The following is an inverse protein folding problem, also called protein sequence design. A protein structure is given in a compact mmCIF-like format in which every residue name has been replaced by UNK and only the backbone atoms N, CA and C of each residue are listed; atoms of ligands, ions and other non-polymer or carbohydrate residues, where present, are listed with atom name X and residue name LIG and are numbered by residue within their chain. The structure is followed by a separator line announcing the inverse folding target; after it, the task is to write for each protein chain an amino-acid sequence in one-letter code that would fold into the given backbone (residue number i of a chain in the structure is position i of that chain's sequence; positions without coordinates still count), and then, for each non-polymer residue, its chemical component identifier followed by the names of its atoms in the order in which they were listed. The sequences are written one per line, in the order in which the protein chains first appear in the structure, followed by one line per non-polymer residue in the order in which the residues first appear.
data_IF_146202556350
#
_entry.id   IF_146202556350
#
_cell.length_a   1.000
_cell.length_b   1.000
_cell.length_c   1.000
_cell.angle_alpha   90.00
_cell.angle_beta   90.00
_cell.angle_gamma   90.00
#
_symmetry.space_group_name_H-M   'P 1'
#
loop_
_entity.id
_entity.type
_entity.pdbx_description
1 polymer ?
#
# COMPACT_ATOMS: atom_id res chain seq x y z
N UNK A 1 2.67 -27.74 0.02
CA UNK A 1 2.25 -27.81 -0.80
C UNK A 1 3.62 -28.54 -1.40
N UNK A 2 3.19 -29.63 -2.58
CA UNK A 2 4.13 -30.20 -2.97
C UNK A 2 5.37 -29.10 -4.66
N UNK A 3 6.14 -29.19 -4.01
CA UNK A 3 7.03 -28.31 -5.78
C UNK A 3 7.04 -28.94 -7.03
N UNK A 4 6.55 -29.97 -6.68
CA UNK A 4 5.87 -30.90 -8.65
C UNK A 4 4.67 -30.66 -8.76
N UNK A 5 3.81 -30.22 -8.15
CA UNK A 5 2.68 -29.71 -8.31
C UNK A 5 2.49 -28.31 -8.33
N UNK A 6 3.35 -27.44 -8.23
CA UNK A 6 3.74 -26.09 -8.61
C UNK A 6 4.03 -25.76 -10.16
N UNK A 7 3.70 -25.14 -10.87
CA UNK A 7 3.43 -25.18 -12.76
C UNK A 7 4.74 -24.50 -12.90
N UNK A 8 4.50 -22.45 -11.74
CA UNK A 8 5.85 -22.06 -12.55
C UNK A 8 7.26 -22.85 -11.93
N UNK A 9 8.50 -22.21 -12.69
CA UNK A 9 10.00 -22.31 -12.40
C UNK A 9 10.74 -21.70 -12.31
N UNK A 10 11.82 -21.39 -11.53
CA UNK A 10 12.94 -20.16 -11.65
C UNK A 10 13.31 -20.44 -12.90
N UNK A 11 13.72 -19.23 -13.38
CA UNK A 11 14.65 -18.73 -14.46
C UNK A 11 16.31 -18.47 -14.39
N UNK A 12 17.09 -19.52 -15.45
CA UNK A 12 18.65 -18.95 -15.09
C UNK A 12 18.75 -17.91 -15.38
N UNK A 13 18.60 -16.71 -16.10
CA UNK A 13 18.60 -15.53 -16.54
C UNK A 13 17.35 -14.49 -15.89
N UNK A 14 18.25 -13.46 -15.77
CA UNK A 14 17.06 -11.64 -15.81
C UNK A 14 16.07 -11.69 -16.65
N UNK A 15 15.19 -11.34 -16.53
CA UNK A 15 14.47 -10.81 -17.43
C UNK A 15 15.58 -9.26 -18.22
N UNK A 16 15.53 -9.05 -19.16
CA UNK A 16 16.20 -8.46 -20.70
C UNK A 16 15.34 -6.78 -20.38
N UNK A 17 13.88 -7.33 -20.79
CA UNK A 17 13.05 -6.22 -20.25
C UNK A 17 12.33 -5.25 -19.24
N UNK A 18 13.24 -5.78 -18.35
CA UNK A 18 13.51 -5.13 -16.97
C UNK A 18 14.53 -4.75 -16.58
N UNK A 19 14.47 -3.58 -15.88
CA UNK A 19 15.95 -3.09 -14.96
C UNK A 19 15.89 -2.94 -13.54
N UNK A 20 14.23 -2.65 -12.92
CA UNK A 20 14.51 -2.69 -11.76
C UNK A 20 14.44 -4.35 -10.51
N UNK A 21 15.55 -4.19 -9.90
CA UNK A 21 15.69 -5.38 -8.74
C UNK A 21 14.84 -6.30 -8.34
N UNK A 22 13.69 -5.68 -8.04
CA UNK A 22 12.21 -5.93 -7.37
C UNK A 22 11.93 -7.14 -8.60
N UNK A 23 11.37 -6.20 -9.53
CA UNK A 23 10.70 -7.24 -10.65
C UNK A 23 11.62 -8.12 -11.46
N UNK A 24 12.74 -8.29 -11.56
CA UNK A 24 13.66 -9.16 -12.20
C UNK A 24 13.73 -10.29 -11.37
N UNK A 25 14.10 -9.61 -10.35
CA UNK A 25 14.07 -10.84 -9.15
C UNK A 25 13.10 -11.56 -8.58
N UNK A 26 11.68 -10.61 -8.70
CA UNK A 26 10.30 -11.77 -8.36
C UNK A 26 10.09 -12.41 -9.38
N UNK A 27 10.22 -12.19 -10.95
CA UNK A 27 10.45 -12.92 -12.09
C UNK A 27 10.56 -13.92 -12.32
N UNK A 28 11.89 -14.33 -12.15
CA UNK A 28 13.50 -14.93 -11.77
C UNK A 28 12.76 -16.49 -10.74
N UNK A 29 12.17 -15.44 -9.89
CA UNK A 29 11.85 -16.20 -8.48
C UNK A 29 10.33 -17.40 -9.03
N UNK A 30 9.64 -16.85 -9.92
CA UNK A 30 8.28 -17.52 -10.53
C UNK A 30 7.36 -16.65 -9.93
N UNK A 31 7.70 -15.60 -8.84
CA UNK A 31 6.71 -14.84 -8.06
C UNK A 31 5.53 -13.67 -8.81
N UNK A 32 5.64 -13.27 -9.98
CA UNK A 32 5.33 -12.67 -10.63
C UNK A 32 5.62 -12.95 -12.27
N UNK A 33 4.77 -12.30 -13.03
CA UNK A 33 4.94 -12.35 -14.74
C UNK A 33 4.75 -10.99 -15.25
N UNK A 34 5.24 -10.21 -16.33
CA UNK A 34 5.12 -9.19 -16.27
C UNK A 34 3.89 -9.26 -17.55
N UNK A 35 2.85 -8.92 -17.76
CA UNK A 35 1.70 -9.12 -18.66
C UNK A 35 2.30 -7.40 -19.65
N UNK A 36 2.26 -6.47 -18.98
CA UNK A 36 2.92 -5.15 -20.00
C UNK A 36 3.29 -4.12 -19.01
N UNK A 37 3.19 -2.80 -19.42
CA UNK A 37 4.75 -1.65 -19.06
C UNK A 37 3.80 -1.72 -17.53
N UNK A 38 4.40 -2.01 -16.04
CA UNK A 38 3.36 -1.30 -15.31
C UNK A 38 2.19 -2.04 -14.99
N UNK A 39 2.14 -3.73 -15.39
CA UNK A 39 1.19 -4.20 -15.21
C UNK A 39 1.63 -6.15 -14.86
N UNK A 40 1.60 -6.73 -14.08
CA UNK A 40 2.19 -7.69 -13.26
C UNK A 40 0.84 -9.22 -12.88
N UNK A 41 0.86 -10.24 -13.47
CA UNK A 41 0.41 -10.64 -12.75
C UNK A 41 1.50 -11.75 -11.36
N UNK A 42 0.55 -11.75 -10.23
CA UNK A 42 0.85 -12.42 -9.50
C UNK A 42 0.57 -13.94 -9.39
N UNK A 43 1.62 -14.50 -9.63
CA UNK A 43 1.66 -15.94 -9.79
C UNK A 43 1.56 -16.72 -8.40
N UNK A 44 1.51 -17.90 -8.04
CA UNK A 44 1.05 -18.63 -6.88
C UNK A 44 2.04 -18.62 -5.57
N UNK A 45 2.68 -18.18 -5.38
CA UNK A 45 4.24 -17.49 -4.86
C UNK A 45 4.00 -16.43 -4.14
N UNK A 46 3.63 -15.53 -5.16
CA UNK A 46 3.66 -13.80 -5.19
C UNK A 46 2.37 -13.72 -4.62
N UNK A 47 1.09 -14.20 -5.07
CA UNK A 47 0.05 -14.36 -4.63
C UNK A 47 -0.42 -14.57 -2.88
N UNK A 48 0.36 -15.40 -2.75
CA UNK A 48 0.61 -15.84 -1.31
C UNK A 48 1.35 -14.67 -0.77
N UNK A 49 2.02 -14.06 -0.90
CA UNK A 49 2.74 -13.09 0.12
C UNK A 49 2.23 -11.97 -0.07
N UNK A 50 1.47 -11.70 -1.30
CA UNK A 50 0.60 -10.57 -1.40
C UNK A 50 -0.32 -10.56 -0.58
N UNK A 51 -1.23 -11.77 -0.39
CA UNK A 51 -2.24 -12.00 0.44
C UNK A 51 -1.80 -11.75 2.27
N UNK A 52 -0.67 -12.32 2.54
CA UNK A 52 -0.26 -12.22 3.81
C UNK A 52 0.35 -10.88 4.54
N UNK A 53 0.71 -9.95 3.29
CA UNK A 53 1.07 -8.75 3.64
C UNK A 53 -0.64 -7.85 3.80
N UNK A 54 -1.56 -8.23 2.82
CA UNK A 54 -2.93 -7.62 2.89
C UNK A 54 -3.65 -8.12 4.27
N UNK A 55 -3.59 -9.00 4.72
CA UNK A 55 -3.74 -9.47 6.09
C UNK A 55 -3.23 -8.99 7.18
N UNK A 56 -2.21 -8.68 7.20
CA UNK A 56 -1.25 -7.83 8.07
C UNK A 56 -1.85 -6.91 8.21
N UNK A 57 -2.00 -6.07 7.10
CA UNK A 57 -2.56 -4.79 6.89
C UNK A 57 -4.14 -4.32 7.27
N UNK A 58 -4.96 -5.64 7.13
CA UNK A 58 -6.32 -5.82 7.44
C UNK A 58 -6.36 -6.12 9.21
N UNK A 59 -5.79 -6.91 9.32
CA UNK A 59 -5.92 -6.81 11.26
C UNK A 59 -5.41 -5.88 11.95
N UNK A 60 -4.25 -4.81 11.17
CA UNK A 60 -4.12 -3.22 12.02
C UNK A 60 -5.39 -2.67 11.84
N UNK A 61 -5.96 -2.34 10.77
CA UNK A 61 -7.04 -1.56 10.06
C UNK A 61 -8.10 -1.64 11.08
N UNK A 62 -8.81 -3.33 11.06
CA UNK A 62 -9.57 -3.95 12.26
C UNK A 62 -9.40 -3.13 13.19
N UNK A 63 -7.94 -3.31 13.76
CA UNK A 63 -7.37 -3.15 15.43
C UNK A 63 -7.96 -1.92 15.75
N UNK A 64 -7.72 -0.67 14.82
CA UNK A 64 -7.98 0.72 15.05
C UNK A 64 -9.81 1.08 14.82
N UNK A 65 -10.68 -0.13 14.84
CA UNK A 65 -12.48 -0.04 14.46
C UNK A 65 -12.61 0.57 13.13
N UNK A 66 -11.51 0.31 11.70
CA UNK A 66 -11.76 0.48 10.21
C UNK A 66 -12.69 -0.89 10.38
N UNK A 67 -13.88 -0.07 9.20
CA UNK A 67 -14.69 -1.04 8.94
C UNK A 67 -14.31 -1.59 7.58
N UNK A 68 -13.85 -2.81 7.38
CA UNK A 68 -13.85 -3.24 5.54
C UNK A 68 -15.03 -3.50 4.74
N UNK A 69 -14.81 -2.52 3.55
CA UNK A 69 -16.02 -2.47 2.50
C UNK A 69 -15.08 -2.33 1.01
N UNK A 70 -15.72 -3.05 0.14
CA UNK A 70 -15.09 -3.25 -0.98
C UNK A 70 -15.93 -2.31 -2.40
N UNK A 71 -15.28 -0.98 -2.74
CA UNK A 71 -15.80 -0.31 -3.68
C UNK A 71 -15.68 -0.58 -5.26
N UNK A 72 -16.43 -0.11 -6.24
CA UNK A 72 -16.74 -0.51 -7.82
C UNK A 72 -14.60 0.25 -8.16
N UNK A 73 -14.38 -0.61 -9.01
CA UNK A 73 -13.40 -0.13 -9.84
C UNK A 73 -13.73 1.04 -10.98
N UNK A 74 -14.70 0.72 -11.48
CA UNK A 74 -15.02 1.96 -12.85
C UNK A 74 -16.30 2.63 -11.84
N UNK A 75 -15.85 4.16 -11.97
CA UNK A 75 -16.37 4.92 -11.27
C UNK A 75 -16.95 6.26 -12.46
N UNK A 76 -18.15 6.34 -12.43
CA UNK A 76 -19.57 7.18 -13.31
C UNK A 76 -18.24 8.52 -13.34
N UNK A 77 -18.31 9.15 -14.30
CA UNK A 77 -17.95 10.66 -14.79
C UNK A 77 -18.21 11.69 -13.79
N UNK A 78 -19.38 11.88 -13.64
CA UNK A 78 -20.34 12.60 -13.11
C UNK A 78 -19.79 12.67 -10.89
N UNK A 79 -18.94 11.56 -10.19
CA UNK A 79 -18.25 11.42 -9.14
C UNK A 79 -17.63 12.13 -9.02
N UNK A 80 -16.76 12.27 -10.00
CA UNK A 80 -15.03 12.82 -10.60
C UNK A 80 -15.17 14.47 -10.75
N UNK A 81 -16.66 15.03 -11.89
CA UNK A 81 -16.80 16.41 -12.06
C UNK A 81 -17.42 17.04 -10.99
N UNK A 82 -18.33 16.22 -9.89
CA UNK A 82 -18.43 17.03 -8.41
C UNK A 82 -17.13 17.37 -7.57
N UNK A 83 -16.08 16.78 -7.79
CA UNK A 83 -14.95 17.51 -6.99
C UNK A 83 -13.68 17.91 -7.55
N UNK A 84 -14.25 18.69 -9.51
CA UNK A 84 -13.72 18.81 -10.11
C UNK A 84 -11.94 18.14 -11.00
N UNK A 85 -12.04 16.68 -10.20
CA UNK A 85 -10.60 15.75 -10.47
C UNK A 85 -11.18 15.37 -11.96
N UNK A 86 -11.88 15.22 -12.28
CA UNK A 86 -12.23 14.55 -14.04
C UNK A 86 -10.93 15.28 -14.99
N UNK A 87 -10.95 16.59 -15.23
CA UNK A 87 -9.97 16.92 -15.87
C UNK A 87 -8.97 17.65 -14.90
N UNK A 88 -8.65 17.76 -13.81
CA UNK A 88 -7.26 18.15 -12.95
C UNK A 88 -6.20 16.82 -12.43
N UNK A 89 -6.77 15.44 -12.67
CA UNK A 89 -6.38 14.38 -12.16
C UNK A 89 -5.16 13.79 -13.41
N UNK A 90 -4.10 13.95 -13.45
CA UNK A 90 -3.57 13.81 -15.02
C UNK A 90 -3.52 12.55 -15.11
N UNK A 91 -3.35 11.40 -13.61
CA UNK A 91 -3.68 9.86 -14.26
C UNK A 91 -4.71 9.31 -14.01
N UNK A 92 -5.81 9.80 -14.73
CA UNK A 92 -7.18 8.98 -14.31
C UNK A 92 -7.22 8.39 -15.88
N UNK A 93 -7.37 7.17 -16.04
CA UNK A 93 -8.01 6.12 -17.32
C UNK A 93 -9.40 6.70 -17.12
N UNK A 94 -9.49 7.34 -18.48
CA UNK A 94 -11.08 7.96 -18.69
C UNK A 94 -11.40 6.67 -19.94
N UNK A 95 -12.67 6.31 -19.71
CA UNK A 95 -13.58 4.86 -20.52
C UNK A 95 -14.45 6.06 -21.09
N UNK A 96 -14.70 5.70 -22.68
CA UNK A 96 -16.25 5.51 -22.99
C UNK A 96 -17.20 4.49 -23.17
N UNK A 97 -17.97 3.86 -22.49
CA UNK A 97 -18.92 2.44 -22.26
C UNK A 97 -19.88 2.38 -23.70
N UNK A 98 -20.34 1.19 -24.43
CA UNK A 98 -21.07 0.82 -25.22
C UNK A 98 -22.25 2.07 -25.34
N UNK A 99 -22.89 2.39 -24.35
CA UNK A 99 -24.03 3.52 -23.99
C UNK A 99 -23.48 4.80 -24.10
N UNK A 100 -22.17 4.82 -24.79
CA UNK A 100 -21.36 6.33 -24.70
C UNK A 100 -21.43 7.15 -23.55
N UNK A 101 -21.74 6.44 -22.31
CA UNK A 101 -21.14 7.21 -21.03
C UNK A 101 -20.07 7.26 -20.64
N UNK A 102 -19.50 8.09 -20.00
CA UNK A 102 -17.84 8.15 -20.06
C UNK A 102 -17.91 7.65 -18.11
N UNK A 103 -16.75 7.07 -17.92
CA UNK A 103 -16.52 6.11 -16.50
C UNK A 103 -14.87 6.63 -16.50
N UNK A 104 -14.28 6.95 -14.93
CA UNK A 104 -12.58 6.52 -14.43
C UNK A 104 -12.86 5.23 -14.18
N UNK A 105 -11.59 4.72 -14.36
CA UNK A 105 -10.81 3.63 -13.44
C UNK A 105 -10.34 4.36 -12.31
N UNK A 106 -10.75 3.79 -11.09
CA UNK A 106 -10.31 3.91 -9.97
C UNK A 106 -9.11 4.00 -9.75
N UNK A 107 -8.39 5.35 -9.84
CA UNK A 107 -7.27 6.04 -8.95
C UNK A 107 -6.93 6.00 -7.21
N UNK A 108 -8.30 6.19 -7.29
CA UNK A 108 -8.71 6.46 -5.27
C UNK A 108 -9.95 6.50 -5.60
N UNK A 109 -10.90 6.84 -4.29
CA UNK A 109 -12.16 6.44 -4.32
C UNK A 109 -12.71 7.68 -2.88
N UNK A 110 -11.93 9.06 -3.09
CA UNK A 110 -12.62 9.52 -2.16
C UNK A 110 -14.11 9.97 -2.92
N UNK A 111 -14.53 10.08 -4.19
CA UNK A 111 -15.59 10.82 -4.58
C UNK A 111 -16.97 9.90 -4.46
N UNK A 112 -16.12 8.27 -4.22
CA UNK A 112 -16.90 7.32 -4.30
C UNK A 112 -17.62 6.98 -2.71
N UNK A 113 -16.65 7.06 -1.50
CA UNK A 113 -17.22 7.04 -0.29
C UNK A 113 -17.40 8.24 0.29
N UNK A 114 -17.31 9.19 0.04
CA UNK A 114 -18.02 10.41 0.46
C UNK A 114 -19.60 10.20 0.48
N UNK A 115 -20.18 10.24 -0.85
CA UNK A 115 -21.97 10.22 -0.86
C UNK A 115 -22.33 9.04 -0.38
N UNK A 116 -21.45 8.13 -0.08
CA UNK A 116 -21.61 6.60 0.19
C UNK A 116 -22.18 6.79 1.64
N UNK A 117 -21.13 7.37 2.51
CA UNK A 117 -20.94 8.24 3.87
C UNK A 117 -22.37 8.73 4.45
N UNK A 118 -22.65 9.86 3.81
CA UNK A 118 -23.81 10.55 3.86
C UNK A 118 -24.69 9.84 4.17
N UNK A 119 -25.14 8.93 3.48
CA UNK A 119 -26.50 7.71 3.85
C UNK A 119 -26.22 7.46 4.97
N UNK A 120 -25.39 7.26 6.19
CA UNK A 120 -25.43 7.05 7.12
C UNK A 120 -25.09 7.63 8.42
N UNK A 121 -24.13 9.16 7.78
CA UNK A 121 -24.03 9.84 8.67
C UNK A 121 -24.90 10.89 8.77
N UNK A 122 -25.99 11.09 9.76
CA UNK A 122 -26.79 12.20 10.06
C UNK A 122 -26.77 12.94 11.40
N UNK A 123 -25.78 12.60 12.12
CA UNK A 123 -25.60 13.27 13.22
C UNK A 123 -24.68 13.03 13.91
N UNK A 124 -24.02 13.87 15.07
CA UNK A 124 -23.00 13.58 15.61
C UNK A 124 -22.45 12.18 16.43
N UNK A 125 -23.76 11.42 16.55
CA UNK A 125 -23.19 10.37 17.07
C UNK A 125 -23.31 9.24 16.18
N UNK A 126 -23.19 9.37 14.75
CA UNK A 126 -22.38 8.30 14.10
C UNK A 126 -21.06 8.26 13.81
N UNK A 127 -20.82 9.65 14.50
CA UNK A 127 -18.95 10.14 14.03
C UNK A 127 -18.03 9.70 15.56
N UNK A 128 -16.37 9.82 15.69
CA UNK A 128 -16.15 9.26 14.24
C UNK A 128 -16.34 7.61 13.75
N UNK A 129 -16.25 8.06 12.11
CA UNK A 129 -16.34 6.48 11.66
C UNK A 129 -15.00 6.32 10.76
N UNK A 130 -14.67 5.53 10.65
CA UNK A 130 -13.63 4.81 9.16
C UNK A 130 -13.99 3.41 8.68
N UNK A 131 -13.47 3.75 7.27
CA UNK A 131 -14.18 2.95 6.10
C UNK A 131 -12.87 2.40 5.47
N UNK A 132 -12.56 1.21 5.38
CA UNK A 132 -11.27 0.97 4.02
C UNK A 132 -11.64 0.02 3.11
N UNK A 133 -10.70 -0.56 2.17
CA UNK A 133 -10.92 -1.34 1.13
C UNK A 133 -9.13 -1.86 1.00
N UNK A 134 -9.31 -2.77 0.25
CA UNK A 134 -8.17 -3.40 -0.44
C UNK A 134 -8.35 -4.14 -1.55
N UNK A 135 -8.45 -2.99 -2.41
CA UNK A 135 -8.59 -2.94 -4.04
C UNK A 135 -7.59 -2.53 -4.71
N UNK A 136 -7.80 -3.15 -6.14
CA UNK A 136 -7.23 -2.25 -7.41
C UNK A 136 -7.58 -0.86 -8.01
N UNK A 137 -6.22 -0.29 -8.30
CA UNK A 137 -6.61 1.04 -8.65
C UNK A 137 -6.01 0.98 -9.86
N UNK A 138 -6.11 1.63 -10.77
CA UNK A 138 -5.59 2.14 -12.20
C UNK A 138 -4.88 3.56 -11.96
N UNK A 139 -3.43 4.10 -12.46
CA UNK A 139 -3.15 5.29 -12.79
C UNK A 139 -2.13 4.75 -14.11
N UNK A 140 -2.95 6.05 -15.04
CA UNK A 140 -2.76 6.30 -16.38
C UNK A 140 -0.77 6.90 -16.22
N UNK A 141 -0.16 5.90 -15.29
CA UNK A 141 1.14 6.86 -15.22
C UNK A 141 1.95 6.73 -17.15
N UNK A 142 2.46 7.65 -17.27
CA UNK A 142 2.89 7.63 -18.74
C UNK A 142 4.43 6.66 -18.32
N UNK A 143 5.11 6.71 -17.75
CA UNK A 143 6.10 6.18 -17.90
C UNK A 143 5.83 5.19 -16.49
N UNK A 144 5.49 3.69 -16.91
CA UNK A 144 5.70 2.79 -16.18
C UNK A 144 7.38 2.06 -15.60
N UNK A 145 7.83 2.49 -14.55
CA UNK A 145 8.89 1.90 -13.96
C UNK A 145 8.84 1.42 -12.67
N UNK A 146 10.44 1.12 -12.41
CA UNK A 146 10.61 0.91 -10.96
C UNK A 146 9.91 -0.44 -10.60
N UNK A 147 9.71 -1.83 -11.44
CA UNK A 147 8.75 -2.88 -11.34
C UNK A 147 7.59 -2.93 -10.38
N UNK A 148 6.96 -3.30 -9.29
CA UNK A 148 6.02 -3.06 -8.67
C UNK A 148 5.95 -1.98 -8.09
N UNK A 149 7.47 -0.67 -7.68
CA UNK A 149 7.52 0.25 -7.23
C UNK A 149 6.31 1.31 -7.69
N UNK A 150 6.23 1.31 -9.38
CA UNK A 150 5.25 2.36 -9.99
C UNK A 150 5.10 1.94 -11.67
N UNK A 151 3.75 1.27 -11.02
CA UNK A 151 3.13 0.08 -11.78
C UNK A 151 1.61 1.08 -12.56
N UNK A 152 0.79 0.81 -13.33
CA UNK A 152 -0.21 1.53 -14.02
C UNK A 152 -1.41 0.93 -12.98
N UNK A 153 -1.49 -0.66 -13.02
CA UNK A 153 -2.37 -1.28 -12.27
C UNK A 153 -1.31 -2.11 -11.09
N UNK A 154 -2.23 -1.34 -9.75
CA UNK A 154 -1.55 -2.09 -8.35
C UNK A 154 -2.64 -2.16 -7.16
N UNK A 155 -2.36 -3.17 -6.33
CA UNK A 155 -3.31 -3.16 -5.04
C UNK A 155 -3.24 -2.04 -4.42
N UNK A 156 -3.80 -1.23 -3.44
CA UNK A 156 -3.78 -0.41 -2.52
C UNK A 156 -4.99 -0.77 -1.56
N UNK A 157 -4.23 -0.67 -0.42
CA UNK A 157 -5.26 -0.28 0.73
C UNK A 157 -5.88 1.10 0.82
N UNK A 158 -6.62 1.92 1.31
CA UNK A 158 -7.26 2.90 0.88
C UNK A 158 -8.33 2.92 2.57
N UNK A 159 -8.16 3.72 3.07
CA UNK A 159 -8.39 4.47 4.29
C UNK A 159 -9.22 5.43 4.60
N UNK A 160 -10.83 5.62 4.78
CA UNK A 160 -11.01 7.05 4.99
C UNK A 160 -12.05 7.56 5.89
N UNK A 161 -11.46 8.28 6.85
CA UNK A 161 -12.14 8.56 8.09
C UNK A 161 -13.10 9.71 7.95
N UNK A 162 -14.40 9.70 8.96
CA UNK A 162 -15.19 11.29 8.64
C UNK A 162 -15.24 11.57 10.28
N UNK A 163 -15.30 12.98 11.06
CA UNK A 163 -15.37 13.08 11.88
C UNK A 163 -15.93 14.77 12.24
N UNK A 164 -16.31 14.72 13.55
CA UNK A 164 -16.58 16.23 13.26
C UNK A 164 -16.08 17.39 13.37
N UNK A 165 -14.87 17.79 13.63
CA UNK A 165 -14.18 18.36 13.63
C UNK A 165 -12.70 17.98 13.75
N UNK A 166 -11.71 18.91 13.19
CA UNK A 166 -10.54 18.98 12.92
C UNK A 166 -9.67 18.24 13.99
N UNK A 167 -10.07 18.37 15.73
CA UNK A 167 -9.34 17.70 16.35
C UNK A 167 -9.72 16.33 16.71
N UNK A 168 -10.98 15.64 16.45
CA UNK A 168 -11.52 14.55 16.29
C UNK A 168 -10.79 13.83 15.11
N UNK A 169 -10.17 14.56 13.69
CA UNK A 169 -9.88 14.07 12.78
C UNK A 169 -7.81 13.87 12.76
N UNK A 170 -7.40 15.06 13.86
CA UNK A 170 -6.42 15.27 14.58
C UNK A 170 -5.43 13.69 15.24
N UNK A 171 -6.36 13.38 16.43
CA UNK A 171 -6.43 12.37 16.98
C UNK A 171 -6.94 11.09 16.50
N UNK A 172 -7.15 10.85 15.32
CA UNK A 172 -7.59 9.50 14.72
C UNK A 172 -6.47 9.52 13.67
N UNK A 173 -6.25 10.55 13.22
CA UNK A 173 -4.87 10.11 12.24
C UNK A 173 -3.47 10.17 13.00
N UNK A 174 -3.50 10.15 14.62
CA UNK A 174 -2.31 9.69 15.32
C UNK A 174 -2.73 8.65 15.82
N UNK A 175 -3.64 7.64 15.10
CA UNK A 175 -4.20 6.21 15.91
C UNK A 175 -3.44 5.42 14.52
N UNK A 176 -3.70 5.85 13.47
CA UNK A 176 -3.58 5.88 11.98
C UNK A 176 -2.02 5.55 12.08
N UNK A 177 -1.67 6.77 12.50
CA UNK A 177 0.56 6.98 12.36
C UNK A 177 0.93 5.61 12.72
N UNK A 178 0.17 5.22 14.35
CA UNK A 178 1.01 3.80 15.22
C UNK A 178 0.59 2.69 14.48
N UNK A 179 -0.68 2.57 13.42
CA UNK A 179 -0.86 1.11 12.93
C UNK A 179 -0.08 1.04 11.67
N UNK A 180 0.08 1.94 11.30
CA UNK A 180 1.38 1.91 10.18
C UNK A 180 2.51 1.57 10.39
N UNK A 181 3.18 1.65 11.54
CA UNK A 181 4.09 2.04 12.26
C UNK A 181 4.19 0.22 12.43
N UNK A 182 3.34 -0.20 13.13
CA UNK A 182 2.74 -1.80 13.66
C UNK A 182 2.66 -2.54 12.14
N UNK A 183 2.49 -2.29 11.08
CA UNK A 183 2.09 -2.52 9.71
C UNK A 183 3.61 -2.91 9.03
N UNK A 184 4.15 -1.90 9.20
CA UNK A 184 5.70 -2.05 8.76
C UNK A 184 6.99 -2.99 9.64
N UNK A 185 6.57 -2.70 10.81
CA UNK A 185 7.24 -3.71 11.99
C UNK A 185 6.78 -5.20 11.51
N UNK A 186 5.60 -5.79 11.27
CA UNK A 186 4.78 -6.91 11.29
C UNK A 186 5.60 -7.44 9.86
N UNK A 187 5.97 -6.38 8.81
CA UNK A 187 6.33 -6.26 7.82
C UNK A 187 7.70 -6.77 7.64
N UNK A 188 8.33 -6.44 8.69
CA UNK A 188 9.98 -6.45 8.06
C UNK A 188 11.04 -5.01 8.49
N UNK A 189 9.93 -4.16 7.70
CA UNK A 189 10.55 -2.88 7.44
C UNK A 189 10.73 -1.42 8.36
N UNK A 190 11.02 -1.70 9.51
CA UNK A 190 10.67 -0.99 10.88
C UNK A 190 11.80 0.14 10.75
N UNK A 191 13.05 -0.94 10.79
CA UNK A 191 14.15 -0.20 10.85
C UNK A 191 14.62 0.81 9.61
N UNK A 192 13.74 0.57 8.43
CA UNK A 192 14.29 1.13 7.04
C UNK A 192 13.22 2.29 7.52
N UNK A 193 12.16 2.44 7.72
CA UNK A 193 10.87 2.95 7.42
C UNK A 193 10.60 4.69 8.60
N UNK A 194 11.00 5.76 7.63
CA UNK A 194 10.50 6.64 8.62
C UNK A 194 9.37 7.70 8.40
N UNK A 195 9.08 8.37 9.52
CA UNK A 195 7.70 9.12 9.29
C UNK A 195 8.54 10.33 8.42
N UNK A 196 8.40 10.80 7.09
CA UNK A 196 8.32 12.02 6.30
C UNK A 196 7.64 12.94 6.27
N UNK A 197 8.05 14.16 6.78
CA UNK A 197 7.46 15.44 6.13
C UNK A 197 7.13 15.61 4.59
N UNK A 198 5.99 16.15 4.14
CA UNK A 198 6.14 16.27 2.46
C UNK A 198 4.93 16.92 2.22
N UNK A 199 5.00 17.11 0.83
CA UNK A 199 3.81 18.09 0.44
C UNK A 199 2.99 18.00 0.48
N UNK A 200 1.95 18.47 0.86
CA UNK A 200 0.41 17.59 0.95
C UNK A 200 -0.26 17.83 -0.43
N UNK A 201 0.50 17.95 -1.58
CA UNK A 201 -0.21 17.78 -2.94
C UNK A 201 -1.67 18.38 -3.02
N UNK A 202 -2.46 17.60 -4.18
CA UNK A 202 -3.57 19.10 -4.04
C UNK A 202 -4.74 18.58 -2.82
N UNK A 203 -4.31 18.03 -1.93
CA UNK A 203 -5.08 18.29 -1.04
C UNK A 203 -4.86 18.61 0.34
N UNK A 204 -3.65 19.22 0.97
CA UNK A 204 -3.29 19.98 2.09
C UNK A 204 -2.19 20.41 1.71
N UNK A 205 -1.81 21.79 2.86
CA UNK A 205 -0.27 22.24 2.51
C UNK A 205 0.72 21.28 2.39
N UNK A 206 0.91 20.29 3.87
CA UNK A 206 1.80 19.70 4.26
C UNK A 206 0.81 18.44 4.56
N UNK A 207 1.76 17.17 4.37
CA UNK A 207 1.20 15.75 4.60
C UNK A 207 2.37 15.00 5.28
N UNK A 208 1.83 13.61 5.89
CA UNK A 208 3.28 12.58 6.30
C UNK A 208 2.94 11.51 5.13
N UNK A 209 4.18 11.35 4.52
CA UNK A 209 4.76 10.21 3.98
C UNK A 209 5.64 9.08 5.22
N UNK A 210 5.36 7.54 4.68
CA UNK A 210 6.43 6.64 5.47
C UNK A 210 7.17 5.95 4.17
N UNK A 211 8.27 6.54 4.35
CA UNK A 211 9.47 6.49 3.42
C UNK A 211 10.26 5.28 4.23
N UNK A 212 10.35 4.58 3.25
CA UNK A 212 11.72 3.46 3.52
C UNK A 212 12.40 3.53 2.71
N UNK A 213 13.99 3.54 3.53
CA UNK A 213 15.66 3.72 2.87
C UNK A 213 15.76 2.59 1.90
N UNK A 214 15.68 2.89 0.65
CA UNK A 214 15.50 2.00 -0.59
C UNK A 214 16.53 2.13 -1.92
N UNK A 215 17.49 1.52 -1.88
CA UNK A 215 18.52 2.50 -3.28
C UNK A 215 17.84 2.41 -4.11
N UNK A 216 16.70 1.15 -4.77
CA UNK A 216 15.59 1.77 -5.91
C UNK A 216 14.75 1.96 -5.71
N UNK A 217 14.26 3.32 -4.87
CA UNK A 217 13.65 4.44 -4.82
C UNK A 217 13.98 5.44 -5.41
N UNK A 218 12.76 6.08 -5.83
CA UNK A 218 12.42 7.06 -6.54
C UNK A 218 12.91 8.75 -5.58
N UNK A 219 12.45 8.40 -4.51
CA UNK A 219 12.51 9.56 -3.45
C UNK A 219 13.94 10.15 -3.03
N UNK A 220 14.00 11.00 -2.10
CA UNK A 220 15.01 11.87 -2.09
C UNK A 220 14.33 12.25 -1.11
N UNK A 221 15.12 11.56 0.65
CA UNK A 221 14.81 12.03 2.13
C UNK A 221 16.02 12.59 3.02
N UNK A 222 15.76 13.89 3.67
CA UNK A 222 16.82 14.26 4.82
C UNK A 222 16.10 14.10 5.89
N UNK A 223 17.20 13.06 6.43
CA UNK A 223 16.63 12.10 7.81
C UNK A 223 17.61 12.67 9.22
N UNK A 224 16.57 12.83 10.02
CA UNK A 224 16.84 13.75 11.61
C UNK A 224 17.19 12.18 12.27
N UNK A 225 19.18 11.84 12.26
CA UNK A 225 19.17 10.49 12.82
C UNK A 225 18.65 10.94 14.71
N UNK A 226 18.38 11.57 15.14
CA UNK A 226 18.19 11.83 16.72
C UNK A 226 16.87 11.67 16.74
N UNK A 227 15.82 12.43 16.02
CA UNK A 227 14.23 12.05 15.66
C UNK A 227 13.94 11.15 14.97
N UNK A 228 14.55 10.42 14.01
CA UNK A 228 13.87 8.91 13.45
C UNK A 228 12.75 9.84 12.53
N UNK A 229 12.93 10.57 12.16
CA UNK A 229 11.86 11.58 11.07
C UNK A 229 12.52 12.15 9.59
N UNK A 230 12.22 12.18 8.71
CA UNK A 230 12.63 12.91 7.91
C UNK A 230 11.80 14.05 7.05
N UNK A 231 12.65 14.92 5.89
CA UNK A 231 11.67 15.34 5.38
C UNK A 231 11.99 15.41 3.89
N UNK A 232 11.05 15.42 2.96
CA UNK A 232 11.01 14.74 1.71
C UNK A 232 11.90 16.11 1.06
N UNK A 233 12.69 15.44 -0.26
CA UNK A 233 13.46 16.66 -0.63
C UNK A 233 12.77 17.92 -1.71
N UNK A 234 11.21 17.34 -1.57
CA UNK A 234 10.26 18.44 -2.39
C UNK A 234 10.09 19.63 -1.34
N UNK A 235 10.18 19.66 -0.02
CA UNK A 235 9.89 20.57 0.84
C UNK A 235 11.07 20.95 1.72
N UNK A 236 12.42 20.55 1.29
CA UNK A 236 13.45 21.25 2.25
C UNK A 236 14.16 22.62 2.14
N UNK A 237 13.87 23.16 1.66
CA UNK A 237 14.11 24.37 1.05
C UNK A 237 13.05 24.99 1.57
N UNK A 238 11.80 25.00 2.47
CA UNK A 238 11.01 25.51 2.75
C UNK A 238 10.99 24.83 4.77
N UNK A 239 12.38 23.61 4.70
CA UNK A 239 12.29 23.34 6.48
C UNK A 239 13.65 22.86 6.15
N UNK A 240 15.20 23.62 6.10
CA UNK A 240 16.02 22.99 6.37
C UNK A 240 16.33 22.70 8.01
N UNK A 241 15.42 22.50 8.75
CA UNK A 241 16.23 21.56 10.14
C UNK A 241 14.82 21.11 10.52
N UNK A 242 15.00 19.60 11.25
CA UNK A 242 14.65 18.75 12.01
C UNK A 242 13.11 19.45 12.30
N UNK A 243 11.87 19.27 12.14
CA UNK A 243 11.13 19.76 12.57
C UNK A 243 10.47 19.68 13.91
N UNK A 244 10.88 18.21 14.81
CA UNK A 244 10.89 18.24 16.21
C UNK A 244 11.99 18.33 16.97
N UNK A 245 12.93 19.27 16.30
CA UNK A 245 14.36 19.17 17.56
C UNK A 245 15.35 20.17 16.85
N UNK A 246 14.93 20.96 15.85
CA UNK A 246 15.38 22.26 15.01
C UNK A 246 16.73 21.78 14.90
N UNK A 247 17.48 20.37 14.57
CA UNK A 247 18.98 20.09 14.31
C UNK A 247 18.84 20.31 12.75
N UNK A 248 20.01 20.81 12.13
CA UNK A 248 20.24 21.02 10.81
C UNK A 248 21.38 19.97 10.19
N UNK A 249 21.72 19.25 11.10
CA UNK A 249 22.52 18.12 10.32
C UNK A 249 21.32 17.02 9.93
N UNK A 250 20.83 17.06 8.86
CA UNK A 250 20.27 15.97 8.19
C UNK A 250 21.18 15.15 7.56
N UNK A 251 20.55 13.36 6.74
CA UNK A 251 21.71 12.77 6.18
C UNK A 251 20.40 12.62 5.05
N UNK A 252 21.34 12.79 4.02
CA UNK A 252 20.10 12.40 2.76
C UNK A 252 20.27 10.73 2.15
N UNK A 253 19.06 10.44 1.66
CA UNK A 253 18.71 8.93 1.49
C UNK A 253 18.19 8.63 0.93
N UNK A 254 18.40 7.79 -0.50
CA UNK A 254 17.10 7.08 -1.45
C UNK A 254 16.25 6.50 -0.35
N UNK A 255 14.58 6.65 -1.33
CA UNK A 255 14.03 5.93 -0.27
C UNK A 255 12.81 5.74 -1.55
N UNK A 256 11.69 4.96 -0.75
CA UNK A 256 10.37 4.92 -1.37
C UNK A 256 8.77 4.82 -0.21
N UNK A 257 8.32 5.98 -1.06
CA UNK A 257 7.10 6.06 -0.52
C UNK A 257 5.88 4.36 -0.38
N UNK A 258 6.15 3.80 0.65
CA UNK A 258 5.08 2.72 0.96
C UNK A 258 4.27 3.11 2.00
N UNK A 259 3.55 4.31 2.49
CA UNK A 259 2.19 4.78 2.79
C UNK A 259 2.40 6.32 2.99
N UNK A 260 1.15 6.49 2.63
CA UNK A 260 0.76 8.27 2.75
C UNK A 260 -0.64 8.55 3.98
N UNK A 261 -0.53 9.75 4.16
CA UNK A 261 -1.60 9.75 5.29
C UNK A 261 -2.16 11.19 5.04
N UNK A 262 -2.98 11.88 4.89
CA UNK A 262 -3.66 13.15 5.16
C UNK A 262 -5.01 13.34 5.70
N UNK A 263 -4.87 14.94 5.89
CA UNK A 263 -5.75 15.37 6.71
C UNK A 263 -6.65 16.23 5.34
N UNK A 264 -7.66 15.94 4.94
CA UNK A 264 -8.43 16.06 3.86
C UNK A 264 -9.58 17.59 3.86
N UNK A 265 -9.47 17.42 5.30
CA UNK A 265 -10.59 18.97 6.03
C UNK A 265 -11.69 18.81 5.84
N UNK A 266 -12.31 19.54 4.99
CA UNK A 266 -14.21 19.54 4.01
C UNK A 266 -13.66 19.00 2.54
N UNK A 267 -12.29 19.41 1.86
CA UNK A 267 -12.46 18.94 0.73
C UNK A 267 -13.51 18.79 -0.42
N UNK A 268 -13.80 17.14 0.30
CA UNK A 268 -14.38 16.26 -0.37
C UNK A 268 -16.12 16.15 0.45
N UNK A 269 -16.52 16.03 1.60
CA UNK A 269 -17.17 16.74 1.86
C UNK A 269 -18.42 17.46 1.93
N UNK A 270 -17.53 19.13 1.44
CA UNK A 270 -18.40 20.13 0.73
C UNK A 270 -18.95 20.33 -0.59
N UNK A 271 -18.17 19.41 -1.55
CA UNK A 271 -18.85 18.85 -2.72
C UNK A 271 -19.85 18.41 -2.95
N UNK A 272 -20.17 17.48 -2.00
CA UNK A 272 -21.05 16.11 -1.93
C UNK A 272 -22.19 16.75 -0.89
N UNK A 273 -22.02 18.29 -0.06
CA UNK A 273 -22.86 18.55 0.55
C UNK A 273 -23.07 17.42 1.72
N UNK A 274 -21.88 16.83 2.42
CA UNK A 274 -22.20 15.85 3.21
C UNK A 274 -22.07 16.60 4.70
N UNK A 275 -23.17 16.95 5.35
CA UNK A 275 -23.58 17.42 6.99
C UNK A 275 -23.88 16.73 7.53
N UNK A 276 -23.67 16.86 9.10
CA UNK A 276 -24.48 16.42 9.80
C UNK A 276 -25.21 17.40 10.88
N UNK A 277 -25.72 16.86 11.96
CA UNK A 277 -26.45 17.64 12.55
C UNK A 277 -25.42 17.36 13.95
N UNK A 278 -25.17 18.73 14.77
CA UNK A 278 -24.13 18.57 16.04
C UNK A 278 -24.96 18.46 17.56
N UNK A 279 -24.40 18.40 18.63
CA UNK A 279 -25.17 18.39 19.62
C UNK A 279 -26.08 19.80 20.04
N UNK A 280 -25.84 20.78 19.38
CA UNK A 280 -26.74 22.08 19.65
C UNK A 280 -27.77 22.12 18.86
N UNK A 281 -27.96 20.93 17.83
CA UNK A 281 -28.75 21.18 16.45
C UNK A 281 -28.14 21.79 14.96
N UNK A 282 -27.78 21.77 15.17
CA UNK A 282 -26.65 23.40 14.20
C UNK A 282 -26.20 21.79 12.74
N UNK A 283 -26.03 22.33 11.77
CA UNK A 283 -25.55 21.88 10.57
C UNK A 283 -24.16 22.09 10.67
N UNK A 284 -23.48 21.16 10.11
CA UNK A 284 -21.81 21.29 10.33
C UNK A 284 -21.03 20.16 9.16
N UNK A 285 -20.26 20.58 8.63
CA UNK A 285 -19.80 19.67 7.68
C UNK A 285 -18.88 18.96 8.06
N UNK A 286 -19.03 17.93 7.63
CA UNK A 286 -17.97 16.55 7.94
C UNK A 286 -16.74 16.78 7.92
N UNK A 287 -15.40 16.52 8.79
CA UNK A 287 -14.15 16.71 8.08
C UNK A 287 -13.46 15.29 8.48
N UNK A 288 -12.76 15.19 6.70
CA UNK A 288 -12.06 14.03 6.43
C UNK A 288 -10.63 13.50 6.35
N UNK A 289 -10.55 12.51 6.61
CA UNK A 289 -8.55 11.95 6.61
C UNK A 289 -9.13 10.68 5.40
N UNK A 290 -7.90 10.73 4.74
CA UNK A 290 -7.47 9.43 3.79
C UNK A 290 -6.01 8.50 3.84
N UNK A 291 -6.10 7.61 4.11
CA UNK A 291 -4.70 6.76 4.33
C UNK A 291 -4.68 5.55 3.22
N UNK A 292 -3.38 5.69 2.52
CA UNK A 292 -3.00 4.70 1.72
C UNK A 292 -1.76 3.64 1.97
N UNK A 293 -1.79 2.76 1.57
CA UNK A 293 -0.71 1.44 1.42
C UNK A 293 -0.53 1.04 0.09
N UNK A 294 0.17 1.05 -0.36
CA UNK A 294 0.02 0.06 -1.45
C UNK A 294 1.08 -1.84 -1.07
N UNK A 295 -0.20 -2.52 -1.19
CA UNK A 295 0.64 -3.76 -1.13
C UNK A 295 1.28 -4.50 -1.78
N UNK A 296 1.50 -4.22 -2.78
CA UNK A 296 2.28 -5.02 -4.38
C UNK A 296 3.61 -3.95 -4.10
N UNK A 297 3.04 -2.67 -3.97
CA UNK A 297 4.17 -1.68 -3.70
C UNK A 297 5.35 -2.19 -2.36
N UNK A 298 4.79 -2.48 -1.45
CA UNK A 298 5.22 -2.76 -0.21
C UNK A 298 6.15 -4.26 -0.59
N UNK A 299 5.55 -5.19 -1.30
CA UNK A 299 6.35 -6.23 -1.49
C UNK A 299 7.56 -6.13 -2.39
N UNK A 300 7.45 -5.02 -3.73
CA UNK A 300 8.32 -4.50 -4.31
C UNK A 300 9.55 -4.31 -2.93
N UNK A 301 8.75 -3.43 -2.22
CA UNK A 301 10.19 -2.48 -1.14
C UNK A 301 10.86 -3.43 -0.42
N UNK A 302 10.38 -4.39 -0.18
CA UNK A 302 10.75 -5.60 0.94
C UNK A 302 11.68 -6.40 -0.13
N UNK A 303 11.67 -6.35 -1.58
CA UNK A 303 12.54 -7.25 -2.57
C UNK A 303 13.57 -6.65 -2.32
N UNK A 304 13.55 -5.13 -2.58
CA UNK A 304 14.38 -4.20 -2.69
C UNK A 304 15.73 -4.09 -1.60
N UNK A 305 15.06 -3.87 -0.49
CA UNK A 305 15.66 -3.95 1.28
C UNK A 305 16.20 -4.81 1.91
N UNK A 306 15.25 -5.95 1.87
CA UNK A 306 15.60 -8.02 1.93
C UNK A 306 15.92 -8.71 1.52
N UNK A 307 17.18 -8.48 0.96
CA UNK A 307 17.69 -9.52 -0.13
C UNK A 307 19.64 -9.79 0.56
N UNK A 308 19.93 -10.55 0.05
CA UNK A 308 21.45 -11.41 0.33
C UNK A 308 21.89 -11.43 -1.23
N UNK A 309 23.08 -11.86 -1.59
CA UNK A 309 23.67 -12.56 -3.05
C UNK A 309 22.67 -13.86 -3.22
N UNK A 310 22.57 -14.35 -2.53
CA UNK A 310 21.39 -15.63 -3.09
C UNK A 310 19.89 -14.84 -3.22
N UNK A 311 19.43 -14.38 -3.18
CA UNK A 311 18.29 -13.58 -3.87
C UNK A 311 17.56 -13.08 -2.14
N UNK A 312 15.73 -13.23 -2.37
CA UNK A 312 14.61 -12.46 -1.47
C UNK A 312 15.36 -13.25 -0.07
N UNK A 313 15.45 -12.69 0.92
CA UNK A 313 14.81 -12.99 2.68
C UNK A 313 13.44 -11.98 2.81
N UNK A 314 12.50 -12.96 2.73
CA UNK A 314 11.36 -13.07 3.02
C UNK A 314 11.17 -12.82 4.73
N UNK A 315 10.66 -11.73 5.31
CA UNK A 315 9.94 -11.48 7.09
C UNK A 315 9.13 -12.82 7.29
N UNK A 316 9.68 -13.68 8.15
CA UNK A 316 8.42 -14.71 8.81
C UNK A 316 7.36 -14.36 8.26
N UNK A 317 6.64 -13.52 8.67
CA UNK A 317 5.30 -13.10 8.83
C UNK A 317 4.86 -13.45 7.27
N UNK A 318 5.30 -12.46 6.49
CA UNK A 318 4.80 -12.74 4.78
C UNK A 318 5.68 -13.94 4.13
N UNK A 319 6.17 -14.46 4.22
CA UNK A 319 7.22 -15.45 3.69
C UNK A 319 6.05 -16.27 3.29
N UNK A 320 6.12 -16.94 2.17
CA UNK A 320 4.85 -17.99 1.17
C UNK A 320 4.95 -19.27 1.83
N UNK A 321 5.81 -19.47 2.55
CA UNK A 321 6.07 -20.46 3.25
C UNK A 321 7.06 -20.54 4.25
N UNK A 322 6.72 -20.90 5.62
CA UNK A 322 7.86 -20.98 6.53
C UNK A 322 8.67 -22.34 6.47
N UNK A 323 8.87 -22.94 5.59
CA UNK A 323 9.92 -24.35 5.86
C UNK A 323 9.94 -24.67 4.47
N UNK A 324 11.24 -24.91 3.88
CA UNK A 324 11.40 -25.34 2.54
C UNK A 324 12.23 -26.68 2.92
N UNK A 325 11.28 -27.42 2.75
CA UNK A 325 11.80 -29.05 2.68
C UNK A 325 12.16 -29.52 1.00
N UNK A 326 13.73 -30.02 1.75
CA UNK A 326 14.37 -30.75 0.60
C UNK A 326 14.53 -32.23 0.64
N UNK A 327 14.10 -32.81 -0.93
CA UNK A 327 14.40 -34.18 -1.14
C UNK A 327 15.52 -34.72 -1.53
N UNK A 328 17.06 -35.17 -0.90
CA UNK A 328 18.31 -35.18 -1.77
C UNK A 328 18.02 -37.24 -2.19
N UNK A 329 17.42 -37.27 -1.67
CA UNK A 329 16.88 -39.36 -1.94
C UNK A 329 15.80 -39.54 -1.76
N UNK A 330 15.18 -40.42 -2.77
CA UNK A 330 13.58 -40.63 -2.59
C UNK A 330 13.78 -41.86 -1.76
N UNK A 331 13.59 -41.29 -0.56
CA UNK A 331 13.21 -42.25 0.54
C UNK A 331 11.76 -41.30 1.10
N UNK A 332 11.02 -42.39 2.00
CA UNK A 332 10.06 -42.13 2.83
C UNK A 332 10.02 -41.14 3.84
N UNK A 333 10.88 -40.64 4.21
CA UNK A 333 11.44 -39.84 5.62
C UNK A 333 10.69 -38.95 5.43
N UNK A 334 11.60 -38.09 3.57
CA UNK A 334 10.83 -36.91 3.60
C UNK A 334 9.64 -36.21 3.43
N UNK A 335 8.54 -37.51 3.24
CA UNK A 335 7.21 -37.61 2.72
C UNK A 335 6.81 -37.34 4.53
N UNK A 336 7.10 -38.70 5.41
CA UNK A 336 6.69 -38.61 6.64
C UNK A 336 6.88 -37.06 7.09
N UNK A 337 8.08 -36.70 7.46
CA UNK A 337 8.18 -35.42 7.60
C UNK A 337 7.58 -34.21 7.07
N UNK A 338 7.36 -34.11 6.01
CA UNK A 338 5.90 -33.17 5.31
C UNK A 338 4.79 -33.35 5.63
N UNK A 339 4.36 -34.78 5.87
CA UNK A 339 3.06 -35.19 6.84
C UNK A 339 3.02 -34.28 8.32
N UNK A 340 4.16 -34.90 8.77
CA UNK A 340 4.31 -34.64 10.19
C UNK A 340 4.47 -33.08 10.45
N UNK A 341 5.26 -32.52 10.01
CA UNK A 341 5.13 -30.57 9.77
C UNK A 341 3.78 -30.02 9.78
N UNK A 342 3.52 -30.72 8.22
CA UNK A 342 1.92 -29.99 7.74
C UNK A 342 0.59 -30.33 8.64
N UNK A 343 0.76 -31.66 9.26
CA UNK A 343 -0.63 -31.70 10.72
C UNK A 343 -0.17 -31.07 11.81
N UNK A 344 1.13 -30.73 12.59
CA UNK A 344 1.11 -29.63 13.39
C UNK A 344 0.96 -28.06 12.62
N UNK A 345 0.24 -27.79 11.63
CA UNK A 345 -0.02 -26.51 10.94
C UNK A 345 0.98 -25.89 10.53
N UNK A 346 2.04 -26.50 10.29
CA UNK A 346 3.41 -25.37 9.48
C UNK A 346 3.43 -25.29 8.03
N UNK A 347 3.17 -24.10 7.73
CA UNK A 347 3.61 -23.93 6.01
C UNK A 347 4.91 -24.46 5.60
N UNK A 348 4.87 -25.82 4.85
CA UNK A 348 6.03 -26.41 4.38
C UNK A 348 5.67 -26.51 2.79
N UNK A 349 6.65 -25.96 2.02
CA UNK A 349 6.68 -25.85 0.40
C UNK A 349 7.99 -27.10 0.79
N UNK A 350 7.71 -28.39 -0.27
CA UNK A 350 8.39 -29.87 -0.30
C UNK A 350 8.58 -29.81 -1.77
N UNK A 351 9.98 -29.65 -1.88
CA UNK A 351 10.60 -30.07 -3.04
C UNK A 351 10.84 -31.64 -3.03
N UNK A 352 9.63 -32.15 -4.06
CA UNK A 352 9.41 -33.82 -4.15
C UNK A 352 10.19 -34.01 -5.68
N UNK A 353 10.66 -32.97 -6.23
CA UNK A 353 10.85 -33.28 -8.12
C UNK A 353 12.32 -34.27 -7.37
N UNK A 354 12.09 -35.03 -8.52
CA UNK A 354 13.67 -36.07 -8.90
C UNK A 354 14.59 -35.29 -9.71
N UNK A 355 15.64 -35.87 -9.60
CA UNK A 355 16.60 -35.60 -10.15
C UNK A 355 18.44 -34.55 -9.72
N UNK A 356 18.14 -34.75 -8.24
CA UNK A 356 19.40 -33.84 -7.50
C UNK A 356 20.47 -34.64 -7.73
#
# INVERSE_FOLDING_TARGET
MKQSRLFTRTLKELPKDETSFNAQTLIRAGFVDKLGAGIYTFLPLGLRVHNKICNIIRAEMDAIGGQEILMPALIPKKNWLTTERWDNFDALFKLIGGNQKEYGLGATHEEVVTPLLQKYILSYQDLSVAVYQIQTKFRNEPRAKAGLLRGREFSMKDLYSFHPDEEALKQYYKIVQKAYFKIFERCGLIDYTYLTYAAGGAFSKYSHEFQAICPGGEDTIHICDKCKIAINQEIIDQHHTCPSCDNSKLRTAKSVEIGNIFKLGTRFAKPFEVKYTDETGQEKDVVMGCYGIGPSRLMGAIVEILHDDKGIVWPQAIAPFSIHLLSFKQDDKATTLYQTLTTAGLEVFYDDRGGH
#
